data_IF_228261668998
#
_entry.id   IF_228261668998
#
_cell.length_a   1.000
_cell.length_b   1.000
_cell.length_c   1.000
_cell.angle_alpha   90.00
_cell.angle_beta   90.00
_cell.angle_gamma   90.00
#
_symmetry.space_group_name_H-M   'P 1'
#
loop_
_entity.id
_entity.type
_entity.pdbx_description
1 polymer ?
#
# COMPACT_ATOMS: atom_id res chain seq x y z
N UNK A 1 -4.50 4.39 22.39
CA UNK A 1 -5.79 3.10 22.12
C UNK A 1 -5.56 2.08 23.37
N UNK A 2 -6.13 2.20 24.19
CA UNK A 2 -5.98 1.35 25.61
C UNK A 2 -6.42 -0.40 25.47
N UNK A 3 -5.28 -1.10 25.49
CA UNK A 3 -5.76 -2.32 26.13
C UNK A 3 -5.92 -2.67 27.20
N UNK A 4 -7.20 -2.72 27.74
CA UNK A 4 -7.52 -3.82 28.65
C UNK A 4 -7.41 -5.00 28.86
N UNK A 5 -6.72 -5.51 30.20
CA UNK A 5 -6.83 -6.90 30.38
C UNK A 5 -7.81 -7.04 31.67
N UNK A 6 -8.84 -7.92 32.03
CA UNK A 6 -9.54 -8.40 33.15
C UNK A 6 -8.48 -9.40 33.37
N UNK A 7 -8.11 -8.87 35.13
CA UNK A 7 -7.60 -9.96 35.52
C UNK A 7 -8.68 -11.26 36.04
N UNK A 8 -8.68 -12.54 35.22
CA UNK A 8 -9.04 -13.48 36.14
C UNK A 8 -7.95 -14.34 36.95
N UNK A 9 -8.28 -14.25 38.18
CA UNK A 9 -7.86 -15.01 39.35
C UNK A 9 -7.66 -16.31 38.96
N UNK A 10 -6.28 -16.62 38.51
CA UNK A 10 -5.97 -18.36 38.81
C UNK A 10 -4.67 -18.43 38.23
N UNK A 11 -3.53 -18.97 39.17
CA UNK A 11 -2.30 -18.96 38.72
C UNK A 11 -2.02 -20.41 37.86
N UNK A 12 -2.36 -20.19 36.62
CA UNK A 12 -2.16 -21.64 35.81
C UNK A 12 -0.60 -21.56 35.20
N UNK A 13 0.16 -22.06 35.01
CA UNK A 13 0.93 -22.32 33.70
C UNK A 13 1.01 -22.39 32.90
N UNK A 14 0.73 -20.52 32.75
CA UNK A 14 0.49 -19.88 31.12
C UNK A 14 1.53 -19.42 30.73
N UNK A 15 2.31 -19.80 30.00
CA UNK A 15 3.18 -18.70 29.18
C UNK A 15 2.04 -17.43 28.48
N UNK A 16 2.17 -16.84 28.69
CA UNK A 16 1.19 -15.77 28.27
C UNK A 16 2.49 -15.09 27.57
N UNK A 17 1.87 -15.49 25.90
CA UNK A 17 2.69 -14.71 24.72
C UNK A 17 1.87 -14.09 24.23
N UNK A 18 2.62 -12.34 24.73
CA UNK A 18 2.00 -11.06 24.45
C UNK A 18 2.25 -11.06 23.09
N UNK A 19 1.55 -10.40 21.74
CA UNK A 19 1.48 -10.23 20.43
C UNK A 19 1.43 -8.67 20.82
N UNK A 20 2.72 -8.29 20.23
CA UNK A 20 2.44 -6.55 19.83
C UNK A 20 2.19 -6.08 18.69
N UNK A 21 1.37 -5.66 18.47
CA UNK A 21 1.41 -5.03 17.11
C UNK A 21 2.79 -4.67 16.10
N UNK A 22 3.22 -4.57 15.20
CA UNK A 22 4.76 -4.47 14.57
C UNK A 22 4.99 -2.84 14.57
N UNK A 23 4.21 -2.05 14.83
CA UNK A 23 4.28 -0.43 14.55
C UNK A 23 3.51 0.05 15.54
N UNK A 24 4.17 -0.34 17.26
CA UNK A 24 4.31 0.28 18.60
C UNK A 24 5.61 1.26 18.19
N UNK A 25 6.13 2.46 17.36
CA UNK A 25 6.92 4.07 17.59
C UNK A 25 6.12 4.22 18.78
N UNK A 26 7.20 4.61 19.83
CA UNK A 26 7.64 4.92 20.73
C UNK A 26 6.79 5.22 21.71
N UNK A 27 5.83 4.40 22.53
CA UNK A 27 5.49 4.83 23.23
C UNK A 27 5.96 4.59 24.87
N UNK A 28 5.77 4.31 26.21
CA UNK A 28 7.02 3.80 26.94
C UNK A 28 6.03 2.66 27.37
N UNK A 29 6.54 1.92 27.26
CA UNK A 29 6.39 0.21 27.60
C UNK A 29 5.85 -0.12 29.21
N UNK A 30 4.51 0.09 29.36
CA UNK A 30 4.56 -0.11 31.61
C UNK A 30 4.95 -1.84 31.19
N UNK A 31 5.65 -2.14 31.50
CA UNK A 31 5.64 -3.44 31.95
C UNK A 31 5.45 -3.55 33.27
N UNK A 32 4.20 -4.21 33.18
CA UNK A 32 3.30 -4.91 34.51
C UNK A 32 4.58 -5.92 35.35
N UNK A 33 4.62 -5.84 36.85
CA UNK A 33 5.09 -7.08 37.65
C UNK A 33 4.36 -8.05 37.73
N UNK A 34 5.19 -9.19 36.93
CA UNK A 34 4.22 -10.35 37.63
C UNK A 34 4.15 -11.17 38.94
N UNK A 35 2.65 -11.41 39.22
CA UNK A 35 2.41 -11.84 40.68
C UNK A 35 3.71 -12.69 41.07
N UNK A 36 4.38 -12.03 42.05
CA UNK A 36 5.69 -12.81 42.79
C UNK A 36 4.71 -13.34 43.61
N UNK A 37 4.97 -15.11 43.73
CA UNK A 37 4.57 -16.09 44.69
C UNK A 37 5.44 -15.32 46.37
N UNK A 38 4.54 -15.21 46.85
CA UNK A 38 5.20 -15.38 48.83
C UNK A 38 5.84 -16.05 48.89
N UNK A 39 7.17 -15.30 49.09
CA UNK A 39 8.45 -15.81 49.29
C UNK A 39 8.52 -15.55 51.26
N UNK A 40 8.81 -16.09 52.19
CA UNK A 40 8.85 -15.83 53.23
C UNK A 40 10.30 -14.66 53.64
N UNK A 41 9.58 -13.44 54.27
CA UNK A 41 10.32 -12.48 54.15
C UNK A 41 11.75 -12.37 55.30
N UNK A 42 11.53 -13.24 56.17
CA UNK A 42 12.09 -13.21 57.74
C UNK A 42 13.47 -13.13 57.78
N UNK A 43 14.27 -13.02 56.77
CA UNK A 43 15.91 -12.92 57.04
C UNK A 43 15.78 -11.62 55.56
N UNK A 44 16.80 -10.56 56.44
CA UNK A 44 17.23 -9.68 55.59
C UNK A 44 18.22 -9.77 53.99
N UNK A 45 19.44 -11.11 54.55
CA UNK A 45 19.65 -11.51 53.14
C UNK A 45 19.22 -12.05 52.21
N UNK A 46 17.87 -12.47 52.43
CA UNK A 46 17.21 -13.32 51.24
C UNK A 46 16.03 -11.92 50.52
N UNK A 47 16.13 -10.78 51.34
CA UNK A 47 15.46 -9.95 50.30
C UNK A 47 15.99 -8.88 50.11
N UNK A 48 17.51 -9.13 49.79
CA UNK A 48 18.09 -8.30 49.01
C UNK A 48 18.63 -9.29 47.54
N UNK A 49 18.51 -10.65 47.63
CA UNK A 49 18.56 -11.61 46.71
C UNK A 49 17.33 -11.12 45.67
N UNK A 50 15.74 -11.59 46.54
CA UNK A 50 14.88 -11.60 45.87
C UNK A 50 14.53 -9.72 45.11
N UNK A 51 15.17 -9.08 45.45
CA UNK A 51 15.06 -7.51 45.06
C UNK A 51 15.90 -7.48 43.77
N UNK A 52 17.38 -8.15 44.14
CA UNK A 52 18.10 -7.84 42.61
C UNK A 52 17.65 -8.58 41.68
N UNK A 53 17.25 -10.26 41.90
CA UNK A 53 17.20 -11.14 40.88
C UNK A 53 16.16 -10.68 40.13
N UNK A 54 14.63 -10.30 40.72
CA UNK A 54 13.52 -9.04 40.55
C UNK A 54 13.78 -8.14 39.42
N UNK A 55 14.85 -7.54 40.05
CA UNK A 55 15.29 -6.31 39.52
C UNK A 55 15.83 -6.43 37.55
N UNK A 56 16.74 -7.73 38.03
CA UNK A 56 17.51 -8.20 36.81
C UNK A 56 16.64 -8.91 35.71
N UNK A 57 15.78 -9.67 36.24
CA UNK A 57 14.93 -9.88 35.53
C UNK A 57 13.75 -9.28 34.95
N UNK A 58 13.09 -7.92 35.02
CA UNK A 58 12.27 -6.96 34.79
C UNK A 58 13.45 -5.79 33.49
N UNK A 59 15.05 -5.86 34.18
CA UNK A 59 15.26 -5.12 33.49
C UNK A 59 15.87 -5.84 32.18
N UNK A 60 15.74 -7.29 32.16
CA UNK A 60 16.52 -8.38 30.82
C UNK A 60 14.76 -8.44 29.86
N UNK A 61 13.52 -8.11 30.57
CA UNK A 61 12.35 -8.33 29.89
C UNK A 61 12.27 -7.03 29.14
N UNK A 62 12.79 -5.89 30.40
CA UNK A 62 12.63 -4.27 29.81
C UNK A 62 13.78 -4.61 28.31
N UNK A 63 14.62 -4.71 28.54
CA UNK A 63 15.89 -5.13 26.92
C UNK A 63 15.38 -6.27 26.28
N UNK A 64 14.93 -7.34 26.42
CA UNK A 64 14.56 -7.90 25.23
C UNK A 64 13.14 -7.58 24.24
N UNK A 65 12.78 -6.55 24.64
CA UNK A 65 11.41 -6.33 24.46
C UNK A 65 11.72 -4.48 23.22
N UNK A 66 12.46 -4.65 23.17
CA UNK A 66 13.43 -3.48 22.37
C UNK A 66 13.86 -3.67 21.59
N UNK A 67 12.97 -3.71 20.45
CA UNK A 67 14.09 -4.47 18.82
C UNK A 67 15.54 -3.61 18.41
N UNK A 68 16.38 -4.09 18.56
CA UNK A 68 17.63 -3.02 18.26
C UNK A 68 17.30 -2.04 17.31
N UNK A 69 17.91 -0.54 17.29
CA UNK A 69 17.57 0.26 16.88
C UNK A 69 18.14 -0.51 14.79
N UNK A 70 17.18 0.21 14.31
CA UNK A 70 17.42 -0.30 12.83
C UNK A 70 18.82 0.62 12.23
N UNK A 71 19.36 -0.38 11.62
CA UNK A 71 20.21 1.09 10.81
C UNK A 71 19.84 1.79 10.38
N UNK A 72 21.12 3.10 10.79
CA UNK A 72 20.56 3.99 9.77
C UNK A 72 20.45 4.19 8.25
N UNK A 73 19.34 4.32 7.34
CA UNK A 73 19.42 4.66 6.02
C UNK A 73 18.26 3.21 5.72
N UNK A 74 17.82 2.87 6.71
CA UNK A 74 16.71 1.23 6.17
C UNK A 74 15.83 2.02 5.85
N UNK A 75 14.66 1.60 4.61
CA UNK A 75 13.96 1.95 4.52
C UNK A 75 12.34 1.11 5.18
N UNK A 76 11.65 2.48 5.95
CA UNK A 76 10.50 1.68 6.63
C UNK A 76 9.12 2.42 6.37
N UNK A 77 8.50 1.24 5.88
CA UNK A 77 6.84 1.52 5.00
C UNK A 77 6.29 2.61 6.07
N UNK A 78 6.10 3.80 6.08
CA UNK A 78 5.20 4.58 6.37
C UNK A 78 3.98 4.40 6.01
N UNK A 79 3.47 4.02 4.86
CA UNK A 79 1.91 3.80 4.48
C UNK A 79 2.12 2.41 3.04
N UNK A 80 1.04 1.76 3.02
CA UNK A 80 0.52 1.19 2.00
C UNK A 80 -0.58 1.39 1.82
N UNK A 81 -1.08 1.91 0.80
CA UNK A 81 -2.62 2.35 0.29
C UNK A 81 -2.80 1.82 -1.19
N UNK A 82 -4.04 0.87 -1.55
CA UNK A 82 -4.97 0.44 -3.08
C UNK A 82 -5.60 1.11 -2.97
N UNK A 83 -5.97 1.64 -4.33
CA UNK A 83 -6.92 2.66 -4.50
C UNK A 83 -7.71 2.32 -5.58
N UNK A 84 -8.76 2.05 -6.08
CA UNK A 84 -9.53 1.51 -7.29
C UNK A 84 -10.19 2.86 -8.31
N UNK A 85 -10.04 4.20 -7.92
CA UNK A 85 -10.95 5.37 -8.20
C UNK A 85 -10.24 6.10 -9.45
N UNK A 86 -9.27 5.78 -9.90
CA UNK A 86 -8.75 6.27 -11.35
C UNK A 86 -9.41 5.56 -12.76
N UNK A 87 -9.89 6.52 -13.09
CA UNK A 87 -10.34 5.99 -14.36
C UNK A 87 -10.09 6.99 -16.00
N UNK A 88 -9.42 6.39 -17.21
CA UNK A 88 -9.37 7.32 -18.25
C UNK A 88 -10.29 6.77 -19.21
N UNK A 89 -10.46 7.98 -19.77
CA UNK A 89 -11.79 7.64 -21.17
C UNK A 89 -11.07 7.95 -22.40
N UNK A 90 -10.99 7.28 -23.40
CA UNK A 90 -9.79 7.40 -24.76
C UNK A 90 -10.76 7.55 -26.17
N UNK A 91 -11.02 8.13 -27.17
CA UNK A 91 -11.44 7.99 -28.25
C UNK A 91 -10.12 7.74 -29.23
N UNK A 92 -10.40 5.94 -29.88
CA UNK A 92 -9.51 5.79 -31.44
C UNK A 92 -10.48 6.14 -32.44
N UNK A 93 -9.81 7.24 -32.86
CA UNK A 93 -10.45 7.35 -34.06
C UNK A 93 -10.30 6.69 -35.46
N UNK A 94 -10.64 5.54 -36.14
CA UNK A 94 -10.46 4.53 -37.01
C UNK A 94 -9.68 5.34 -38.13
N UNK A 95 -8.60 5.12 -38.70
CA UNK A 95 -8.25 5.60 -40.29
C UNK A 95 -9.33 5.80 -41.42
N UNK A 96 -9.57 3.82 -41.39
CA UNK A 96 -10.18 3.33 -42.10
C UNK A 96 -11.32 2.72 -40.95
N UNK A 97 -12.86 3.13 -42.10
CA UNK A 97 -13.90 2.42 -40.93
C UNK A 97 -13.90 0.77 -40.23
N UNK A 98 -14.82 0.47 -39.37
CA UNK A 98 -14.34 -0.96 -39.71
C UNK A 98 -15.59 -1.70 -39.09
N UNK A 99 -15.26 -2.89 -40.12
CA UNK A 99 -16.95 -3.86 -40.37
C UNK A 99 -17.33 -4.18 -38.66
N UNK A 100 -16.04 -4.89 -38.05
CA UNK A 100 -15.45 -5.17 -36.71
C UNK A 100 -15.18 -5.64 -36.16
N UNK A 101 -14.38 -5.24 -34.77
CA UNK A 101 -13.75 -5.31 -33.69
C UNK A 101 -12.85 -6.77 -33.25
N UNK A 102 -11.93 -6.64 -33.71
CA UNK A 102 -11.03 -8.11 -33.46
C UNK A 102 -10.55 -8.09 -31.78
N UNK A 103 -10.00 -7.18 -31.76
CA UNK A 103 -9.29 -6.89 -30.21
C UNK A 103 -9.30 -5.15 -30.10
N UNK A 104 -9.08 -5.30 -28.91
CA UNK A 104 -8.66 -4.15 -27.97
C UNK A 104 -7.52 -4.68 -27.09
N UNK A 105 -6.23 -4.14 -27.40
CA UNK A 105 -5.45 -4.56 -26.38
C UNK A 105 -5.12 -3.07 -25.40
N UNK A 106 -4.49 -3.12 -23.79
CA UNK A 106 -3.88 -1.79 -23.71
C UNK A 106 -2.77 -1.89 -23.27
N UNK A 107 -1.97 -1.57 -23.24
CA UNK A 107 -0.63 -1.38 -22.38
C UNK A 107 0.00 0.20 -21.99
N UNK A 108 0.52 -0.36 -20.75
CA UNK A 108 1.23 0.96 -20.15
C UNK A 108 2.55 1.40 -19.99
N UNK A 109 3.20 2.33 -20.46
CA UNK A 109 4.14 2.44 -20.60
C UNK A 109 4.70 4.45 -19.40
N UNK A 110 5.96 4.09 -19.70
CA UNK A 110 6.20 5.44 -19.10
C UNK A 110 5.76 6.04 -17.59
N UNK A 111 5.28 4.59 -16.93
CA UNK A 111 4.48 5.10 -15.50
C UNK A 111 5.52 5.78 -14.36
N UNK A 112 4.99 6.65 -14.06
CA UNK A 112 6.32 7.03 -12.83
C UNK A 112 4.79 7.76 -11.47
N UNK A 113 5.95 7.43 -10.42
CA UNK A 113 4.68 7.94 -9.40
C UNK A 113 6.12 9.09 -8.58
N UNK A 114 5.38 10.16 -8.36
CA UNK A 114 6.23 11.59 -8.04
C UNK A 114 5.38 11.98 -6.45
N UNK A 115 6.15 12.06 -5.29
CA UNK A 115 5.46 12.93 -4.40
C UNK A 115 5.68 14.75 -5.26
N UNK A 116 4.28 15.37 -4.68
CA UNK A 116 4.07 16.35 -5.38
C UNK A 116 4.01 17.20 -3.99
N UNK A 117 3.69 16.51 -2.47
CA UNK A 117 3.37 17.57 -1.47
C UNK A 117 3.59 16.33 -0.10
N UNK A 118 4.16 16.86 0.81
CA UNK A 118 3.69 16.12 1.69
C UNK A 118 3.47 16.58 3.08
N UNK A 119 2.66 17.57 3.32
CA UNK A 119 1.34 17.86 4.38
C UNK A 119 0.24 16.83 3.58
N UNK A 120 0.22 15.67 4.42
CA UNK A 120 -0.74 14.74 3.41
C UNK A 120 0.13 14.54 1.86
N UNK A 121 0.89 13.36 1.91
CA UNK A 121 1.56 13.13 0.41
C UNK A 121 0.26 12.88 -0.34
N UNK A 122 0.81 13.89 -1.22
CA UNK A 122 -0.26 13.74 -2.49
C UNK A 122 0.84 12.89 -3.90
N UNK A 123 0.97 11.83 -4.32
CA UNK A 123 1.41 11.10 -5.56
C UNK A 123 1.10 11.58 -6.55
N UNK A 124 1.12 11.83 -7.20
CA UNK A 124 1.13 12.18 -8.93
C UNK A 124 1.50 11.29 -9.52
N UNK A 125 1.17 10.14 -10.25
CA UNK A 125 0.89 9.45 -11.30
C UNK A 125 0.58 9.63 -12.56
N UNK A 126 2.02 9.61 -13.25
CA UNK A 126 1.93 9.99 -14.66
C UNK A 126 2.50 8.93 -15.55
N UNK A 127 2.07 8.45 -16.80
CA UNK A 127 2.02 7.46 -17.94
C UNK A 127 1.36 7.77 -19.14
N UNK A 128 1.56 6.96 -19.78
CA UNK A 128 0.73 7.08 -20.93
C UNK A 128 0.06 5.51 -21.03
N UNK A 129 -1.02 5.81 -21.70
CA UNK A 129 -1.79 3.90 -22.06
C UNK A 129 -1.65 4.11 -23.83
N UNK A 130 -1.01 3.20 -24.17
CA UNK A 130 -1.03 2.42 -25.38
C UNK A 130 -2.28 1.83 -25.68
N UNK A 131 -3.33 2.15 -26.41
CA UNK A 131 -4.39 1.30 -26.98
C UNK A 131 -4.13 0.81 -28.04
N UNK A 132 -4.26 -0.36 -28.58
CA UNK A 132 -3.89 -1.02 -30.05
C UNK A 132 -5.14 -1.83 -30.55
N UNK A 133 -5.63 -1.56 -31.08
CA UNK A 133 -7.29 -1.86 -31.98
C UNK A 133 -7.24 -2.71 -33.33
N UNK A 134 -7.31 -3.83 -33.15
CA UNK A 134 -7.35 -4.60 -34.38
C UNK A 134 -8.39 -4.77 -34.85
N UNK A 135 -9.17 -4.69 -36.25
CA UNK A 135 -10.19 -4.77 -36.65
C UNK A 135 -9.92 -5.19 -38.08
N UNK A 136 -11.46 -5.61 -38.68
CA UNK A 136 -11.88 -5.73 -39.86
C UNK A 136 -12.27 -4.61 -40.98
N UNK A 137 -11.15 -4.14 -41.63
CA UNK A 137 -11.93 -2.33 -42.24
C UNK A 137 -13.12 -3.13 -43.46
N UNK A 138 -13.64 -2.11 -43.80
CA UNK A 138 -15.05 -2.06 -44.43
C UNK A 138 -14.37 -2.48 -46.27
N UNK A 139 -13.24 -2.74 -46.48
CA UNK A 139 -12.23 -3.34 -47.31
C UNK A 139 -12.33 -4.66 -47.09
N UNK A 140 -12.57 -5.39 -46.41
CA UNK A 140 -12.24 -6.88 -46.22
C UNK A 140 -10.80 -7.02 -45.54
N UNK A 141 -10.08 -6.20 -45.12
CA UNK A 141 -8.88 -6.58 -44.49
C UNK A 141 -8.60 -6.42 -43.34
N UNK A 142 -7.88 -6.91 -42.45
CA UNK A 142 -7.38 -6.84 -40.94
C UNK A 142 -6.33 -5.70 -41.03
N UNK A 143 -6.85 -4.71 -40.26
CA UNK A 143 -6.17 -3.62 -39.52
C UNK A 143 -5.24 -3.49 -38.32
N UNK A 144 -4.61 -2.97 -37.97
CA UNK A 144 -4.07 -2.36 -36.90
C UNK A 144 -3.78 -0.84 -36.15
N UNK A 145 -4.67 -0.30 -35.62
CA UNK A 145 -4.00 1.00 -34.93
C UNK A 145 -4.07 1.24 -33.81
N UNK A 146 -2.61 1.74 -33.50
CA UNK A 146 -2.03 2.34 -32.27
C UNK A 146 -2.95 4.01 -31.79
N UNK A 147 -3.11 4.16 -31.03
CA UNK A 147 -3.23 5.27 -29.98
C UNK A 147 -2.45 5.51 -29.00
N UNK A 148 -1.96 6.29 -28.79
CA UNK A 148 -0.95 7.28 -27.26
C UNK A 148 -1.91 7.67 -26.49
N UNK A 149 -2.09 7.88 -25.36
CA UNK A 149 -3.07 8.54 -24.58
C UNK A 149 -2.34 8.69 -22.68
N UNK A 150 -2.14 10.07 -22.79
CA UNK A 150 -1.14 10.42 -21.87
C UNK A 150 -2.50 10.73 -20.95
N UNK A 151 -1.80 10.41 -19.33
CA UNK A 151 -2.74 10.49 -18.18
C UNK A 151 -2.19 11.39 -17.12
N UNK A 152 -2.43 12.08 -15.96
CA UNK A 152 -2.09 12.09 -14.86
C UNK A 152 -3.47 12.52 -13.85
N UNK A 153 -2.92 11.23 -12.94
CA UNK A 153 -3.81 10.96 -11.51
C UNK A 153 -2.92 11.91 -10.89
N UNK A 154 -3.87 12.08 -9.57
CA UNK A 154 -3.14 12.61 -8.09
C UNK A 154 -3.99 12.13 -7.21
N UNK A 155 -3.10 11.42 -6.35
CA UNK A 155 -3.80 10.67 -5.00
C UNK A 155 -3.59 10.88 -3.45
N UNK A 156 -3.97 11.42 -3.13
CA UNK A 156 -3.55 11.67 -1.37
C UNK A 156 -3.87 10.78 -0.34
N UNK A 157 -2.39 10.73 0.24
CA UNK A 157 -2.43 9.64 1.21
C UNK A 157 -2.75 10.48 2.60
N UNK A 158 -3.65 10.72 3.38
CA UNK A 158 -3.57 11.66 4.58
C UNK A 158 -2.52 10.54 5.36
N UNK A 159 -1.65 11.74 6.07
CA UNK A 159 -0.62 11.78 7.18
C UNK A 159 0.27 12.96 6.99
N UNK A 160 1.32 12.65 8.31
CA UNK A 160 2.07 13.83 8.23
C UNK A 160 3.66 12.76 7.76
N UNK A 161 4.28 13.12 6.60
CA UNK A 161 5.40 12.41 6.10
C UNK A 161 6.85 13.09 6.02
N UNK A 162 7.49 12.61 6.66
CA UNK A 162 9.33 13.21 6.20
C UNK A 162 9.65 13.49 4.72
N UNK A 163 10.34 14.82 4.54
CA UNK A 163 10.79 14.98 3.16
C UNK A 163 11.61 14.69 2.50
N UNK A 164 12.54 13.25 3.33
CA UNK A 164 13.45 12.53 2.86
C UNK A 164 12.51 11.05 2.36
N UNK A 165 11.05 11.31 2.42
CA UNK A 165 10.00 10.31 1.92
C UNK A 165 10.64 10.17 0.38
N UNK A 166 10.32 8.44 0.45
CA UNK A 166 10.54 7.97 -1.34
C UNK A 166 9.00 6.83 -1.29
N UNK A 167 8.22 7.19 -3.03
CA UNK A 167 7.30 6.81 -3.48
C UNK A 167 7.70 5.56 -4.14
N UNK A 168 7.17 4.46 -3.67
CA UNK A 168 6.81 3.51 -4.40
C UNK A 168 5.54 2.95 -5.24
N UNK A 169 5.30 2.33 -6.10
CA UNK A 169 4.21 1.49 -6.91
C UNK A 169 3.77 1.06 -7.78
N UNK A 170 2.83 0.26 -7.93
CA UNK A 170 2.49 -0.23 -9.28
C UNK A 170 0.50 0.35 -9.82
N UNK A 171 1.00 0.57 -11.39
CA UNK A 171 -0.36 0.50 -11.77
C UNK A 171 -0.36 -0.54 -12.43
N UNK A 172 -2.10 -1.18 -12.75
CA UNK A 172 -2.22 -1.86 -13.60
C UNK A 172 -3.84 -1.76 -13.87
N UNK A 173 -4.22 -2.35 -14.93
CA UNK A 173 -5.72 -2.07 -15.69
C UNK A 173 -6.34 -3.07 -15.19
N UNK A 174 -7.20 -2.87 -14.00
CA UNK A 174 -8.28 -3.63 -13.43
C UNK A 174 -9.48 -3.90 -14.28
N UNK A 175 -9.99 -3.37 -14.78
CA UNK A 175 -10.93 -3.41 -15.81
C UNK A 175 -11.34 -2.90 -17.10
N UNK A 176 -11.79 -3.00 -18.26
CA UNK A 176 -11.59 -2.32 -19.24
C UNK A 176 -13.24 -2.26 -19.55
N UNK A 177 -13.78 -1.33 -20.14
CA UNK A 177 -14.94 -1.09 -21.12
C UNK A 177 -14.96 -0.49 -22.54
N UNK A 178 -15.16 -1.48 -23.73
CA UNK A 178 -15.20 -0.77 -24.94
C UNK A 178 -16.10 -0.56 -25.60
N UNK A 179 -16.68 0.22 -25.99
CA UNK A 179 -17.79 1.17 -27.05
C UNK A 179 -17.39 1.52 -28.24
N UNK A 180 -18.04 0.89 -29.01
CA UNK A 180 -18.25 1.02 -30.67
C UNK A 180 -18.68 2.30 -30.86
N UNK A 181 -18.46 3.14 -31.87
CA UNK A 181 -19.04 4.42 -32.02
C UNK A 181 -19.17 4.07 -33.87
N UNK A 182 -20.39 3.60 -34.23
CA UNK A 182 -20.85 3.82 -35.36
C UNK A 182 -21.65 4.91 -36.49
N UNK A 183 -21.53 5.06 -37.70
CA UNK A 183 -21.99 5.69 -38.17
C UNK A 183 -23.56 5.53 -38.34
N UNK A 184 -24.55 6.24 -38.02
CA UNK A 184 -25.66 5.93 -38.71
C UNK A 184 -26.14 5.86 -40.33
N UNK A 185 -24.94 6.58 -41.21
CA UNK A 185 -24.94 6.83 -42.42
C UNK A 185 -24.80 5.76 -43.24
N UNK A 186 -23.43 4.72 -43.00
CA UNK A 186 -22.73 3.80 -43.74
C UNK A 186 -23.06 2.28 -42.67
N UNK A 187 -23.47 2.27 -41.44
CA UNK A 187 -23.51 1.49 -40.42
C UNK A 187 -21.94 0.88 -40.24
N UNK A 188 -20.80 1.61 -40.48
CA UNK A 188 -19.41 1.21 -40.23
C UNK A 188 -19.43 1.90 -38.98
N UNK A 189 -18.09 1.34 -38.25
CA UNK A 189 -17.21 1.62 -37.01
C UNK A 189 -16.49 2.74 -37.31
N UNK A 190 -16.78 3.81 -36.82
CA UNK A 190 -15.99 5.14 -37.05
C UNK A 190 -14.53 5.28 -36.08
N UNK A 191 -14.78 4.85 -34.73
CA UNK A 191 -14.12 4.80 -33.44
C UNK A 191 -14.53 3.99 -32.39
N UNK A 192 -13.45 3.58 -31.40
CA UNK A 192 -13.68 2.92 -30.91
C UNK A 192 -13.25 4.07 -29.11
N UNK A 193 -14.43 3.70 -27.90
CA UNK A 193 -14.07 4.77 -27.10
C UNK A 193 -13.99 3.80 -25.93
N UNK A 194 -12.93 3.69 -25.80
CA UNK A 194 -12.25 2.31 -24.06
C UNK A 194 -12.39 3.69 -23.54
N UNK A 195 -12.86 3.22 -22.27
CA UNK A 195 -12.45 3.33 -20.72
C UNK A 195 -11.91 2.77 -19.55
N UNK A 196 -10.65 2.79 -19.47
CA UNK A 196 -9.88 2.25 -18.33
C UNK A 196 -10.23 2.38 -17.33
N UNK A 197 -9.94 1.29 -16.25
CA UNK A 197 -10.12 1.62 -14.80
C UNK A 197 -8.92 1.10 -14.15
N UNK A 198 -8.39 1.66 -13.35
CA UNK A 198 -7.23 1.27 -12.79
C UNK A 198 -6.60 1.45 -11.38
N UNK A 199 -6.04 -0.15 -10.79
CA UNK A 199 -5.79 -0.28 -9.39
C UNK A 199 -4.07 0.17 -9.45
N UNK A 200 -4.12 0.72 -8.08
CA UNK A 200 -2.92 1.54 -7.75
C UNK A 200 -2.61 0.40 -6.48
N UNK A 201 -1.51 0.64 -6.35
CA UNK A 201 -0.85 0.35 -5.15
C UNK A 201 0.59 1.14 -5.10
N UNK A 202 0.51 2.06 -3.97
CA UNK A 202 1.22 2.99 -3.30
C UNK A 202 1.52 2.46 -1.91
N UNK A 203 3.25 2.94 -2.15
CA UNK A 203 3.66 2.38 -0.83
C UNK A 203 4.62 4.03 -0.79
N UNK A 204 4.50 4.22 0.40
CA UNK A 204 5.30 5.71 0.94
C UNK A 204 6.69 4.72 2.42
N UNK A 205 7.72 5.30 1.80
CA UNK A 205 9.13 5.19 2.05
C UNK A 205 9.54 6.00 3.01
N UNK A 206 9.96 5.81 4.25
CA UNK A 206 11.19 6.52 4.55
C UNK A 206 12.81 6.28 4.85
N UNK A 207 14.09 6.91 5.05
CA UNK A 207 14.85 5.95 5.35
C UNK A 207 14.85 6.54 7.18
N UNK A 208 15.18 5.03 7.88
CA UNK A 208 16.02 5.64 9.23
C UNK A 208 16.23 6.79 9.44
N UNK A 209 16.64 7.57 10.67
CA UNK A 209 17.43 8.67 10.85
C UNK A 209 18.44 7.52 11.81
#
# INVERSE_FOLDING_TARGET
>A
MSCSCTQSITCGSSRSTITIPQNAVAAPLICSLPCVREFSTSVARFQNQIVREVLVALSNRCQAEVPPPLPPGTLVVLSNTTTFNQSLAATVNLQIEAAAIISVNVTLQNVQFQIVGFSSVIVQIIGDAVITVTFQGIDGLIHTQTATVPFVFTETIPGTFPANSIVQGSLSVNNQTVVNEIDPSTLAIVAVSVTLFFATNIIILAPVA
#
